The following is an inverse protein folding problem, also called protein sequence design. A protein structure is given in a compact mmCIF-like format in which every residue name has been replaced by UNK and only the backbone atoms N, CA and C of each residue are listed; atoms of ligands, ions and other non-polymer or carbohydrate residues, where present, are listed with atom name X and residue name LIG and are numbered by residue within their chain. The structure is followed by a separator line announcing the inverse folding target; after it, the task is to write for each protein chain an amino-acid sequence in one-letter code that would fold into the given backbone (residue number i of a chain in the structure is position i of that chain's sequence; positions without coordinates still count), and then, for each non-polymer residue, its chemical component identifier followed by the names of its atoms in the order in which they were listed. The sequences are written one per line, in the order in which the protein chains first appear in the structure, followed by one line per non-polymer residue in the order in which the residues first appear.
data_IF_063224040007
#
_entry.id   IF_063224040007
#
_cell.length_a   1.000
_cell.length_b   1.000
_cell.length_c   1.000
_cell.angle_alpha   90.00
_cell.angle_beta   90.00
_cell.angle_gamma   90.00
#
_symmetry.space_group_name_H-M   'P 1'
#
loop_
_entity.id
_entity.type
_entity.pdbx_description
1 polymer ?
#
# COMPACT_ATOMS: atom_id res chain seq x y z
N UNK A 1 6.92 -15.36 -4.45
CA UNK A 1 8.49 -15.61 -4.52
C UNK A 1 9.30 -14.26 -3.23
N UNK A 2 8.41 -13.33 -3.11
CA UNK A 2 8.47 -12.12 -2.39
C UNK A 2 8.69 -12.86 -0.92
N UNK A 3 7.92 -13.53 -0.54
CA UNK A 3 7.60 -13.89 0.95
C UNK A 3 6.00 -13.82 1.16
N UNK A 4 5.69 -13.54 2.31
CA UNK A 4 4.74 -12.92 2.50
C UNK A 4 4.77 -11.53 2.61
N UNK A 5 3.61 -10.92 2.46
CA UNK A 5 2.90 -9.20 2.17
C UNK A 5 3.15 -9.59 3.61
N UNK A 6 3.67 -8.02 4.64
CA UNK A 6 3.48 -7.80 6.16
C UNK A 6 2.60 -6.74 6.12
N UNK A 7 3.45 -5.13 4.94
CA UNK A 7 2.31 -4.19 5.66
C UNK A 7 2.96 -2.94 4.38
N UNK A 8 1.69 -2.11 4.20
CA UNK A 8 2.56 -1.42 3.53
C UNK A 8 3.02 0.01 4.69
N UNK A 9 4.17 -0.03 4.55
CA UNK A 9 5.16 1.38 5.27
C UNK A 9 4.94 2.20 5.01
N UNK A 10 4.63 3.23 5.92
CA UNK A 10 4.73 4.56 5.95
C UNK A 10 4.91 5.19 6.89
N UNK A 11 5.80 6.18 6.34
CA UNK A 11 6.95 7.00 7.76
C UNK A 11 5.55 8.28 7.65
N UNK A 12 5.89 8.34 9.48
CA UNK A 12 5.22 9.87 9.53
C UNK A 12 5.78 10.57 10.94
N UNK A 13 5.82 11.36 10.95
CA UNK A 13 6.78 12.76 11.86
C UNK A 13 6.03 12.48 13.58
N UNK A 14 4.58 12.23 13.56
CA UNK A 14 3.68 12.17 14.49
C UNK A 14 2.75 10.52 13.94
N UNK A 15 3.30 9.87 14.89
CA UNK A 15 2.38 8.62 14.82
C UNK A 15 1.18 8.68 15.85
N UNK A 16 0.95 9.41 16.54
CA UNK A 16 -0.06 9.72 17.33
C UNK A 16 -0.91 10.62 16.60
N UNK A 17 -1.09 11.28 15.74
CA UNK A 17 -1.61 11.97 14.33
C UNK A 17 -2.41 11.23 13.27
N UNK A 18 -1.02 10.10 13.22
CA UNK A 18 -2.12 9.12 11.89
C UNK A 18 -2.62 8.20 12.67
N UNK A 19 -2.38 7.84 13.83
CA UNK A 19 -3.30 6.63 14.41
C UNK A 19 -4.20 7.25 14.84
N UNK A 20 -4.72 8.48 14.95
CA UNK A 20 -6.17 9.58 15.33
C UNK A 20 -6.78 9.39 14.17
N UNK A 21 -5.86 9.73 12.83
CA UNK A 21 -6.81 10.02 11.85
C UNK A 21 -7.13 8.03 11.37
N UNK A 22 -6.37 7.34 11.30
CA UNK A 22 -6.68 6.42 10.73
C UNK A 22 -7.86 5.15 11.74
N UNK A 23 -7.51 5.38 13.05
CA UNK A 23 -8.95 5.15 13.86
C UNK A 23 -10.35 5.79 13.63
N UNK A 24 -10.22 7.06 13.47
CA UNK A 24 -11.41 7.62 13.18
C UNK A 24 -11.89 7.02 11.71
N UNK A 25 -11.31 6.91 10.82
CA UNK A 25 -11.98 6.26 9.55
C UNK A 25 -12.26 5.09 9.75
N UNK A 26 -12.13 3.96 10.90
CA UNK A 26 -12.72 3.38 11.20
C UNK A 26 -11.35 1.75 11.32
N UNK A 27 -10.34 2.03 10.94
CA UNK A 27 -9.24 1.09 11.21
C UNK A 27 -9.17 0.88 12.84
N UNK A 28 -8.37 -0.54 13.27
CA UNK A 28 -8.23 -1.36 14.25
C UNK A 28 -6.89 -0.85 14.57
N UNK A 29 -6.44 -0.28 15.62
CA UNK A 29 -4.70 -0.63 16.14
C UNK A 29 -4.04 -2.05 16.44
N UNK A 30 -3.49 -2.80 15.81
CA UNK A 30 -2.58 -3.96 16.02
C UNK A 30 -2.13 -3.88 17.12
N UNK A 31 -1.97 -4.76 18.38
CA UNK A 31 -1.18 -4.90 18.87
C UNK A 31 0.11 -5.35 18.55
N UNK A 32 1.19 -4.62 18.40
CA UNK A 32 2.68 -5.36 18.22
C UNK A 32 3.68 -5.19 19.21
N UNK A 33 4.57 -5.92 18.99
CA UNK A 33 5.77 -6.16 19.88
C UNK A 33 6.89 -4.77 19.17
N UNK A 34 7.91 -4.98 20.41
CA UNK A 34 8.59 -4.05 20.21
C UNK A 34 9.72 -4.81 19.33
N UNK A 35 9.04 -4.84 17.81
CA UNK A 35 10.36 -4.87 16.45
C UNK A 35 11.10 -3.90 16.47
N UNK A 36 10.73 -2.60 16.40
CA UNK A 36 11.62 -1.60 15.72
C UNK A 36 12.00 -0.86 16.82
N UNK A 37 13.60 -0.21 16.91
CA UNK A 37 14.23 0.37 17.96
C UNK A 37 13.86 2.15 18.10
N UNK A 38 12.51 2.60 17.34
CA UNK A 38 12.00 3.59 16.96
C UNK A 38 10.49 3.83 17.73
N UNK A 39 9.75 4.74 17.53
CA UNK A 39 8.31 4.52 17.70
C UNK A 39 7.83 4.15 16.01
N UNK A 40 6.75 2.92 16.53
CA UNK A 40 6.23 2.39 15.88
C UNK A 40 4.46 1.79 16.02
N UNK A 41 3.78 1.84 14.76
CA UNK A 41 2.45 1.59 15.44
C UNK A 41 1.99 0.60 14.36
N UNK A 42 0.72 -0.46 13.97
CA UNK A 42 -0.06 -0.76 13.27
C UNK A 42 -1.61 -0.83 13.14
N UNK A 43 -1.77 -0.39 11.78
CA UNK A 43 -3.41 -0.46 12.17
C UNK A 43 -3.62 -0.72 10.46
N UNK A 44 -4.83 -1.53 10.62
CA UNK A 44 -5.47 -2.44 9.85
C UNK A 44 -7.34 -2.39 9.64
N UNK A 45 -8.14 -2.86 8.46
CA UNK A 45 -9.28 -2.99 8.61
C UNK A 45 -9.26 -4.61 8.31
N UNK A 46 -8.45 -5.22 8.57
CA UNK A 46 -7.86 -6.80 8.09
C UNK A 46 -7.46 -7.20 7.24
N UNK A 47 -8.18 -6.54 6.35
CA UNK A 47 -7.19 -6.78 4.66
C UNK A 47 -6.06 -5.86 4.66
N UNK A 48 -5.77 -4.79 4.42
CA UNK A 48 -4.97 -3.92 4.21
C UNK A 48 -4.23 -3.47 5.93
N UNK A 49 -3.07 -3.65 5.97
CA UNK A 49 -1.95 -3.20 7.05
C UNK A 49 -0.90 -2.37 6.65
N UNK A 50 -1.30 -1.42 7.54
CA UNK A 50 0.03 0.11 7.58
C UNK A 50 0.48 0.15 8.89
N UNK A 51 1.82 -0.04 8.13
CA UNK A 51 3.11 0.13 9.27
C UNK A 51 3.31 1.67 9.36
N UNK A 52 3.19 2.41 10.38
CA UNK A 52 3.16 3.77 11.09
C UNK A 52 4.91 3.96 11.49
N UNK A 53 5.66 4.61 11.20
CA UNK A 53 7.24 4.23 10.89
C UNK A 53 7.58 5.76 11.71
N UNK A 54 7.80 6.00 12.61
CA UNK A 54 8.62 7.30 13.26
C UNK A 54 9.85 7.34 12.92
N UNK A 55 10.33 6.73 12.71
CA UNK A 55 11.84 7.35 11.28
C UNK A 55 11.81 7.28 10.16
N UNK A 56 12.77 7.94 9.53
CA UNK A 56 12.68 8.28 8.38
C UNK A 56 12.83 7.27 7.50
N UNK A 57 12.11 6.43 6.85
CA UNK A 57 11.79 5.45 6.11
C UNK A 57 11.52 5.67 4.71
N UNK A 58 12.06 4.99 3.36
CA UNK A 58 11.24 5.64 1.93
C UNK A 58 9.69 5.51 2.29
N UNK A 59 9.04 5.98 2.14
CA UNK A 59 7.17 5.45 2.35
C UNK A 59 6.46 6.24 0.78
N UNK A 60 5.53 5.72 0.24
CA UNK A 60 5.10 4.58 1.24
C UNK A 60 6.47 3.16 0.13
N UNK A 61 6.07 2.29 1.28
CA UNK A 61 6.96 1.04 0.89
C UNK A 61 6.28 -0.32 1.30
N UNK A 62 6.33 -1.09 -0.04
CA UNK A 62 5.57 -2.52 0.25
C UNK A 62 6.90 -3.41 0.96
N UNK A 63 6.17 -3.80 1.99
CA UNK A 63 6.92 -4.86 3.07
C UNK A 63 6.77 -5.84 2.90
N UNK A 64 7.90 -7.09 3.06
CA UNK A 64 7.18 -8.56 3.15
C UNK A 64 8.55 -9.12 4.33
N UNK A 65 8.05 -10.06 4.49
CA UNK A 65 8.41 -11.09 5.13
C UNK A 65 9.45 -12.55 4.51
N UNK A 66 10.43 -12.48 4.34
CA UNK A 66 11.28 -13.40 3.10
C UNK A 66 12.04 -14.24 4.48
N UNK A 67 11.46 -15.85 4.63
CA UNK A 67 12.55 -16.38 5.65
C UNK A 67 13.91 -17.21 4.80
N UNK A 68 15.03 -17.08 5.55
CA UNK A 68 16.08 -17.28 4.52
C UNK A 68 16.28 -16.07 3.41
N UNK A 69 16.42 -14.86 3.87
CA UNK A 69 16.66 -13.86 3.10
C UNK A 69 17.32 -13.93 2.23
N UNK A 70 18.79 -14.34 2.24
CA UNK A 70 19.66 -14.56 1.81
C UNK A 70 19.88 -15.27 0.34
N UNK A 71 19.49 -16.27 0.21
CA UNK A 71 18.97 -17.31 -0.55
C UNK A 71 18.21 -16.89 -1.51
N UNK A 72 16.97 -16.00 -1.02
CA UNK A 72 15.92 -15.15 -1.36
C UNK A 72 16.62 -14.28 -2.59
N UNK A 73 17.46 -13.29 -2.23
CA UNK A 73 18.27 -12.26 -2.86
C UNK A 73 18.73 -12.87 -3.62
N UNK A 74 19.83 -13.55 -3.69
CA UNK A 74 20.46 -14.79 -4.96
C UNK A 74 19.04 -14.56 -6.09
N UNK A 75 17.79 -15.53 -5.66
CA UNK A 75 16.99 -15.71 -6.49
C UNK A 75 16.21 -14.62 -7.16
N UNK A 76 15.82 -13.35 -6.70
CA UNK A 76 15.46 -12.26 -7.09
C UNK A 76 16.25 -11.47 -8.25
N UNK A 77 18.02 -11.76 -7.59
CA UNK A 77 18.65 -10.94 -8.61
C UNK A 77 18.66 -12.28 -10.18
N UNK A 78 18.33 -13.43 -10.07
CA UNK A 78 18.43 -14.23 -10.98
C UNK A 78 17.26 -13.59 -11.98
N UNK A 79 16.16 -13.04 -11.53
CA UNK A 79 14.99 -12.39 -11.81
C UNK A 79 15.48 -11.10 -12.67
N UNK A 80 16.12 -10.48 -12.13
CA UNK A 80 17.18 -8.96 -12.86
C UNK A 80 16.62 -7.88 -11.77
N UNK A 81 16.16 -8.57 -10.51
CA UNK A 81 16.00 -7.31 -9.29
C UNK A 81 17.36 -6.89 -8.74
N UNK A 82 17.32 -5.90 -9.04
CA UNK A 82 18.33 -4.65 -8.57
C UNK A 82 18.84 -4.36 -7.22
N UNK A 83 19.26 -4.59 -5.92
CA UNK A 83 19.02 -4.39 -4.75
C UNK A 83 19.75 -2.95 -4.40
N UNK A 84 18.85 -1.85 -3.92
CA UNK A 84 19.33 -0.90 -3.40
C UNK A 84 20.51 -0.76 -2.06
N UNK A 85 19.75 -2.00 -1.31
CA UNK A 85 20.69 -1.70 0.47
C UNK A 85 20.53 -3.26 0.46
N UNK A 86 21.22 -4.07 1.37
CA UNK A 86 21.59 -5.40 1.87
C UNK A 86 22.35 -4.92 2.97
N UNK A 87 21.60 -5.75 3.91
CA UNK A 87 21.99 -6.01 5.00
C UNK A 87 21.85 -7.25 5.53
N UNK A 88 22.64 -8.43 5.45
CA UNK A 88 23.20 -10.02 5.86
C UNK A 88 24.04 -10.18 6.89
N UNK A 89 23.80 -10.90 7.85
CA UNK A 89 24.79 -11.61 8.91
C UNK A 89 24.15 -12.28 10.06
N UNK A 90 24.85 -12.78 10.34
CA UNK A 90 24.28 -13.76 11.86
C UNK A 90 23.91 -12.86 12.95
N UNK A 91 24.39 -11.47 13.35
CA UNK A 91 24.16 -10.89 13.92
C UNK A 91 23.88 -9.57 13.83
N UNK A 92 23.09 -9.48 12.87
CA UNK A 92 22.23 -8.17 12.60
C UNK A 92 20.71 -8.65 11.96
N UNK A 93 19.71 -7.78 12.08
CA UNK A 93 18.46 -7.98 11.84
C UNK A 93 18.63 -7.84 9.97
N UNK A 94 18.50 -8.89 9.37
CA UNK A 94 18.73 -8.98 7.95
C UNK A 94 17.37 -8.59 7.23
N UNK A 95 17.91 -7.65 6.54
CA UNK A 95 17.25 -6.82 5.27
C UNK A 95 17.75 -6.41 4.05
N UNK A 96 17.26 -6.51 3.19
CA UNK A 96 17.34 -5.96 1.64
C UNK A 96 15.88 -5.52 1.08
N UNK A 97 16.49 -3.99 0.14
CA UNK A 97 15.72 -3.42 -0.43
C UNK A 97 15.83 -2.80 -1.80
N UNK A 98 14.66 -3.01 -2.53
CA UNK A 98 14.82 -2.55 -3.82
C UNK A 98 14.04 -1.50 -4.55
N UNK A 99 13.99 -0.97 -5.18
CA UNK A 99 13.15 -0.20 -6.81
C UNK A 99 12.31 -1.15 -7.64
N UNK A 100 10.94 -0.41 -7.79
CA UNK A 100 10.34 -1.64 -8.74
C UNK A 100 10.62 -0.23 -10.17
N UNK A 101 10.38 -0.55 -11.01
CA UNK A 101 10.27 0.40 -12.27
C UNK A 101 8.84 1.36 -12.28
N UNK A 102 8.37 1.58 -11.34
CA UNK A 102 7.67 2.59 -11.08
C UNK A 102 8.21 3.73 -9.73
N UNK A 103 9.26 3.13 -9.38
CA UNK A 103 10.20 4.09 -8.36
C UNK A 103 9.43 3.75 -7.21
N UNK A 104 8.51 2.61 -6.48
CA UNK A 104 7.70 2.37 -5.56
C UNK A 104 9.10 1.20 -4.67
N UNK A 105 9.70 1.48 -3.31
CA UNK A 105 10.30 0.66 -2.50
C UNK A 105 9.82 -0.11 -1.69
N UNK A 106 10.34 -1.10 -1.89
CA UNK A 106 10.20 -3.03 -1.45
C UNK A 106 11.32 -2.90 -0.68
N UNK A 107 10.38 -3.64 0.27
CA UNK A 107 11.38 -4.32 1.76
C UNK A 107 11.29 -5.51 1.77
N UNK A 108 12.44 -6.54 1.91
CA UNK A 108 12.41 -7.64 2.53
C UNK A 108 13.27 -7.53 3.85
N UNK A 109 12.52 -8.54 4.62
CA UNK A 109 12.66 -8.14 6.02
C UNK A 109 12.41 -10.25 6.28
N UNK A 110 14.08 -10.47 7.37
CA UNK A 110 14.06 -11.98 7.50
C UNK A 110 13.38 -11.95 8.82
N UNK A 111 12.13 -12.55 8.67
CA UNK A 111 11.59 -12.90 10.19
C UNK A 111 10.38 -14.62 10.11
N UNK A 112 10.74 -14.73 11.68
CA UNK A 112 9.92 -16.16 11.33
C UNK A 112 8.90 -16.28 11.89
N UNK A 113 7.77 -15.47 12.48
CA UNK A 113 6.59 -15.11 12.83
C UNK A 113 5.83 -13.76 12.28
N UNK A 114 4.73 -14.36 11.89
CA UNK A 114 3.81 -12.93 11.70
C UNK A 114 2.56 -13.17 13.05
N UNK A 115 2.42 -12.11 13.31
CA UNK A 115 0.91 -11.64 14.18
C UNK A 115 -0.28 -11.59 13.31
N UNK A 116 -0.76 -12.39 14.04
CA UNK A 116 -2.30 -12.90 13.28
C UNK A 116 -2.70 -11.50 13.25
N UNK A 117 -3.64 -11.34 11.69
CA UNK A 117 -4.45 -9.95 11.47
C UNK A 117 -5.52 -10.50 12.14
N UNK A 118 -6.11 -9.73 13.12
CA UNK A 118 -7.35 -9.71 14.02
C UNK A 118 -8.57 -9.17 13.42
N UNK A 119 -9.92 -9.20 13.63
CA UNK A 119 -11.26 -9.03 13.00
C UNK A 119 -11.03 -7.86 11.87
N UNK A 120 -11.80 -8.28 10.93
CA UNK A 120 -12.07 -7.64 9.95
C UNK A 120 -12.95 -6.10 10.04
N UNK A 121 -12.44 -5.00 9.91
CA UNK A 121 -13.93 -3.94 9.89
C UNK A 121 -14.10 -3.49 8.96
N UNK A 122 -15.35 -2.89 8.45
CA UNK A 122 -15.79 -2.44 7.36
C UNK A 122 -14.85 -0.69 7.39
N UNK A 123 -14.49 0.01 7.07
CA UNK A 123 -14.00 1.27 7.21
C UNK A 123 -14.95 2.27 6.67
N UNK A 124 -14.88 3.70 6.93
CA UNK A 124 -15.37 4.52 6.53
C UNK A 124 -14.95 4.31 4.70
N UNK A 125 -13.91 4.46 4.55
CA UNK A 125 -13.48 4.52 3.33
C UNK A 125 -13.96 3.29 2.19
N UNK A 126 -15.06 2.55 2.75
CA UNK A 126 -15.14 1.29 1.99
C UNK A 126 -13.79 0.31 2.44
N UNK A 127 -13.98 -0.89 0.91
CA UNK A 127 -13.52 -1.66 1.11
C UNK A 127 -11.69 -1.58 0.13
N UNK A 128 -10.67 -2.07 1.15
CA UNK A 128 -9.40 -1.78 0.07
C UNK A 128 -9.50 -2.61 -0.88
N UNK A 129 -9.25 -2.88 -2.19
CA UNK A 129 -8.95 -2.61 -3.45
C UNK A 129 -7.15 -2.83 -3.90
N UNK A 130 -6.79 -2.20 -3.86
CA UNK A 130 -5.24 -2.01 -3.98
C UNK A 130 -4.26 -0.76 -3.95
N UNK A 131 -2.99 -1.23 -3.78
CA UNK A 131 -2.21 -0.01 -3.78
C UNK A 131 -1.54 0.53 -5.26
N UNK A 132 -2.20 1.67 -5.55
CA UNK A 132 -2.12 1.82 -6.95
C UNK A 132 -0.84 3.10 -7.38
N UNK A 133 0.05 2.57 -8.06
CA UNK A 133 1.08 3.04 -8.80
C UNK A 133 1.16 3.83 -9.93
N UNK A 134 1.27 4.83 -9.66
CA UNK A 134 1.15 6.28 -10.94
C UNK A 134 2.67 5.72 -12.16
N UNK A 135 1.81 5.28 -13.50
CA UNK A 135 2.83 4.85 -14.31
C UNK A 135 2.75 5.66 -15.66
N UNK A 136 3.75 6.13 -15.77
CA UNK A 136 3.14 6.49 -17.97
C UNK A 136 3.17 5.30 -18.79
N UNK A 137 4.02 4.79 -18.18
CA UNK A 137 4.13 2.97 -19.40
C UNK A 137 3.86 2.07 -18.76
N UNK A 138 2.87 0.98 -18.37
CA UNK A 138 2.84 -0.03 -17.93
C UNK A 138 3.29 -1.39 -17.54
N UNK A 139 4.12 -1.24 -19.00
CA UNK A 139 4.77 -2.85 -19.68
C UNK A 139 5.92 -2.94 -18.96
N UNK A 140 6.81 -1.85 -17.97
CA UNK A 140 8.25 -2.41 -17.36
C UNK A 140 7.66 -3.09 -15.98
N UNK A 141 6.94 -2.07 -15.80
CA UNK A 141 6.14 -2.44 -14.21
C UNK A 141 5.22 -4.08 -14.15
N UNK A 142 4.24 -4.06 -15.25
CA UNK A 142 4.11 -5.73 -15.69
C UNK A 142 4.76 -6.55 -15.37
N UNK A 143 6.02 -6.58 -16.35
CA UNK A 143 6.58 -7.75 -16.99
C UNK A 143 7.70 -7.86 -15.44
N UNK A 144 8.06 -6.77 -14.64
CA UNK A 144 8.73 -6.66 -13.63
C UNK A 144 7.48 -8.11 -12.53
N UNK A 145 6.57 -7.39 -11.95
CA UNK A 145 5.72 -7.79 -11.05
C UNK A 145 5.18 -9.48 -11.42
N UNK A 146 5.06 -9.27 -13.06
CA UNK A 146 4.71 -10.63 -13.43
C UNK A 146 5.80 -11.93 -12.74
N UNK A 147 7.28 -11.70 -12.77
CA UNK A 147 8.28 -12.10 -12.79
C UNK A 147 8.37 -12.75 -11.28
N UNK A 148 7.86 -11.69 -10.41
CA UNK A 148 7.83 -11.30 -9.06
C UNK A 148 7.18 -12.53 -8.77
N UNK A 149 5.80 -13.28 -9.62
CA UNK A 149 4.87 -13.98 -9.12
C UNK A 149 3.29 -13.42 -9.09
N UNK A 150 3.41 -12.23 -9.16
CA UNK A 150 1.65 -11.06 -9.69
C UNK A 150 1.13 -11.58 -11.42
N UNK A 151 -0.01 -11.78 -11.05
CA UNK A 151 -1.08 -12.22 -11.87
C UNK A 151 -1.46 -10.65 -13.20
N UNK A 152 -1.09 -10.58 -14.15
CA UNK A 152 -1.39 -8.88 -14.53
C UNK A 152 -2.75 -9.58 -15.26
N UNK A 153 -4.17 -8.55 -14.68
CA UNK A 153 -5.15 -8.88 -15.30
C UNK A 153 -5.61 -7.61 -17.11
N UNK A 154 -6.22 -8.31 -17.53
CA UNK A 154 -6.51 -7.05 -19.01
C UNK A 154 -6.78 -5.93 -17.95
N UNK A 155 -5.97 -4.78 -19.22
CA UNK A 155 -6.29 -3.44 -19.36
C UNK A 155 -7.39 -3.02 -19.24
N UNK A 156 -7.87 -2.06 -17.65
CA UNK A 156 -9.41 -1.50 -17.56
C UNK A 156 -9.15 0.00 -18.66
N UNK A 157 -10.45 0.22 -19.54
CA UNK A 157 -9.31 1.72 -20.11
C UNK A 157 -10.73 3.28 -19.12
N UNK A 158 -11.48 2.11 -18.82
CA UNK A 158 -12.72 3.18 -17.74
C UNK A 158 -12.62 2.57 -16.18
N UNK A 159 -13.10 3.93 -15.53
CA UNK A 159 -13.17 5.50 -15.69
C UNK A 159 -11.90 5.92 -16.19
N UNK A 160 -10.43 5.46 -15.84
CA UNK A 160 -9.29 5.77 -17.05
C UNK A 160 -8.51 4.52 -16.54
N UNK A 161 -7.54 4.78 -17.43
CA UNK A 161 -6.57 3.51 -17.79
C UNK A 161 -5.71 3.05 -17.13
N UNK A 162 -5.57 1.70 -16.48
CA UNK A 162 -5.35 0.81 -15.52
C UNK A 162 -5.06 -0.35 -15.58
N UNK A 163 -3.67 -1.56 -15.16
CA UNK A 163 -3.96 -2.09 -15.25
C UNK A 163 -3.85 -3.32 -13.85
N UNK A 164 -4.31 -4.00 -13.53
CA UNK A 164 -5.05 -4.41 -11.99
C UNK A 164 -3.68 -5.93 -12.30
N UNK A 165 -2.77 -6.04 -11.25
CA UNK A 165 -2.01 -6.74 -11.05
C UNK A 165 -2.49 -7.71 -9.45
N UNK A 166 -2.77 -9.21 -9.92
CA UNK A 166 -3.23 -9.78 -8.67
C UNK A 166 -2.25 -10.70 -7.67
N UNK A 167 -2.63 -10.63 -6.38
CA UNK A 167 -1.16 -12.01 -5.90
C UNK A 167 -2.56 -12.48 -4.10
N UNK A 168 -1.59 -13.22 -4.11
CA UNK A 168 -2.57 -13.61 -2.92
C UNK A 168 -2.74 -13.06 -1.78
N UNK A 169 -1.97 -12.21 -1.98
CA UNK A 169 -1.61 -11.17 -0.18
C UNK A 169 -2.03 -9.74 -0.70
N UNK A 170 -1.76 -9.27 -2.34
CA UNK A 170 -1.70 -7.49 -2.05
C UNK A 170 -2.32 -7.63 -3.47
N UNK A 171 -2.48 -6.97 -3.96
CA UNK A 171 -3.12 -6.10 -5.38
C UNK A 171 -2.44 -5.01 -5.58
N UNK A 172 -1.72 -5.02 -6.33
CA UNK A 172 -1.26 -3.55 -7.34
C UNK A 172 -2.30 -2.73 -8.54
N UNK A 173 -1.99 -1.85 -8.37
CA UNK A 173 -2.58 -1.69 -9.48
C UNK A 173 -1.61 -0.25 -10.54
N UNK A 174 -1.43 -0.88 -12.00
CA UNK A 174 -0.47 0.61 -12.67
C UNK A 174 -1.64 1.00 -13.13
N UNK A 175 -1.34 2.62 -12.60
CA UNK A 175 -2.55 3.51 -12.88
C UNK A 175 -1.65 4.54 -13.78
N UNK A 176 -2.09 4.66 -15.84
CA UNK A 176 -2.01 5.14 -16.33
C UNK A 176 -2.65 6.86 -16.72
N UNK A 177 -2.76 7.32 -15.43
CA UNK A 177 -2.90 8.83 -14.98
C UNK A 177 -2.28 10.23 -14.73
N UNK A 178 -2.44 10.76 -15.55
CA UNK A 178 -1.73 12.23 -14.83
C UNK A 178 -1.62 13.14 -13.25
N UNK A 179 -3.58 13.03 -13.11
CA UNK A 179 -3.71 13.51 -11.90
C UNK A 179 -3.01 12.60 -10.80
N UNK A 180 -2.63 11.42 -10.67
CA UNK A 180 -1.55 10.54 -9.81
C UNK A 180 -0.54 10.71 -9.62
N UNK A 181 0.52 11.31 -9.05
CA UNK A 181 1.62 11.97 -9.23
C UNK A 181 2.34 11.30 -7.62
N UNK A 182 1.69 10.39 -7.12
CA UNK A 182 2.29 9.51 -6.06
C UNK A 182 1.20 8.26 -6.03
N UNK A 183 1.88 7.11 -5.29
CA UNK A 183 1.17 6.03 -4.66
C UNK A 183 -0.18 6.40 -4.23
N UNK A 184 -1.67 5.86 -4.59
CA UNK A 184 -2.61 6.00 -3.60
C UNK A 184 -3.16 4.36 -3.22
N UNK A 185 -3.93 4.82 -1.88
CA UNK A 185 -4.48 3.21 -1.77
C UNK A 185 -6.27 3.62 -1.84
N UNK A 186 -6.36 2.48 -2.74
CA UNK A 186 -7.66 2.71 -3.50
C UNK A 186 -8.76 1.80 -2.62
N UNK A 187 -9.56 2.24 -2.70
CA UNK A 187 -10.88 1.83 -1.69
C UNK A 187 -11.93 2.05 -2.42
N UNK A 188 -12.91 0.75 -2.67
CA UNK A 188 -14.02 0.61 -3.80
C UNK A 188 -15.69 0.67 -2.25
N UNK A 189 -16.60 0.63 -3.04
CA UNK A 189 -17.90 0.50 -2.28
C UNK A 189 -19.29 1.46 -3.48
N UNK A 190 -20.05 0.57 -3.42
CA UNK A 190 -21.19 0.63 -4.38
C UNK A 190 -21.67 1.97 -3.61
N UNK A 191 -22.10 1.94 -2.15
CA UNK A 191 -22.51 3.19 -1.75
C UNK A 191 -21.50 4.40 -1.36
N UNK A 192 -20.56 4.29 -2.22
CA UNK A 192 -19.49 5.65 -1.86
C UNK A 192 -19.70 7.06 -1.60
N UNK A 193 -21.17 7.40 -2.31
CA UNK A 193 -21.76 8.33 -2.54
C UNK A 193 -22.22 8.84 -0.97
N UNK A 194 -23.00 7.82 -0.03
CA UNK A 194 -23.23 7.90 1.00
C UNK A 194 -22.12 8.05 2.34
N UNK A 195 -20.69 7.48 1.99
CA UNK A 195 -19.78 7.46 2.49
C UNK A 195 -19.08 8.97 2.30
N UNK A 196 -18.48 9.68 1.15
CA UNK A 196 -18.44 10.80 0.98
C UNK A 196 -19.24 11.75 1.98
N UNK A 197 -20.29 11.51 2.01
CA UNK A 197 -21.47 12.48 2.30
C UNK A 197 -21.11 12.39 4.07
N UNK A 198 -20.94 11.28 4.03
CA UNK A 198 -20.68 11.31 6.01
C UNK A 198 -19.41 11.74 6.11
N UNK A 199 -18.18 11.34 5.57
CA UNK A 199 -17.00 11.96 5.79
C UNK A 199 -16.72 13.53 5.76
N UNK A 200 -17.85 14.29 4.86
CA UNK A 200 -17.91 15.46 4.93
C UNK A 200 -18.59 16.39 6.01
N UNK A 201 -19.54 15.81 6.57
CA UNK A 201 -20.04 15.68 7.88
C UNK A 201 -19.06 15.37 8.96
N UNK A 202 -18.42 14.40 8.92
CA UNK A 202 -17.44 14.53 9.98
C UNK A 202 -15.74 15.25 10.06
N UNK A 203 -16.04 16.70 8.90
CA UNK A 203 -15.25 17.81 8.72
C UNK A 203 -13.62 17.28 7.62
N UNK A 204 -13.83 16.07 7.16
CA UNK A 204 -12.60 15.46 6.73
C UNK A 204 -12.98 16.45 5.44
N UNK A 205 -11.27 16.83 4.64
CA UNK A 205 -11.24 17.72 3.42
C UNK A 205 -10.97 16.61 2.59
N UNK A 206 -12.20 16.20 1.90
CA UNK A 206 -11.87 15.64 0.21
C UNK A 206 -11.57 16.69 -0.34
N UNK A 207 -10.50 15.87 -1.43
CA UNK A 207 -9.75 16.59 -2.67
C UNK A 207 -10.70 15.94 -3.96
N UNK A 208 -10.58 16.45 -5.11
CA UNK A 208 -10.74 16.05 -6.43
C UNK A 208 -9.56 16.25 -7.63
N UNK A 209 -8.30 16.15 -6.90
CA UNK A 209 -7.50 16.04 -7.85
C UNK A 209 -7.17 14.75 -8.46
N UNK A 210 -8.22 13.96 -8.84
CA UNK A 210 -8.40 13.14 -9.52
C UNK A 210 -8.73 13.16 -11.28
N UNK A 211 -8.45 12.01 -11.68
CA UNK A 211 -8.92 11.94 -13.45
C UNK A 211 -10.10 12.57 -13.41
N UNK A 212 -10.53 13.40 -14.46
CA UNK A 212 -11.77 14.07 -15.10
C UNK A 212 -12.50 13.26 -15.63
N UNK A 213 -12.57 11.82 -15.73
CA UNK A 213 -13.32 10.77 -15.72
C UNK A 213 -14.07 10.25 -14.36
N UNK A 214 -13.80 10.52 -13.31
CA UNK A 214 -14.12 9.94 -12.19
C UNK A 214 -15.69 11.20 -11.64
N UNK A 215 -16.05 10.75 -11.57
CA UNK A 215 -17.62 11.75 -11.09
C UNK A 215 -17.31 12.37 -9.63
N UNK A 216 -16.66 13.59 -9.13
CA UNK A 216 -16.58 14.11 -7.38
C UNK A 216 -17.39 13.49 -6.92
N UNK A 217 -18.91 13.70 -7.26
CA UNK A 217 -20.36 13.49 -6.81
C UNK A 217 -20.11 11.98 -5.42
N UNK A 218 -19.32 11.34 -6.37
CA UNK A 218 -19.43 9.56 -6.01
C UNK A 218 -17.79 9.00 -5.89
N UNK A 219 -16.49 10.04 -6.61
CA UNK A 219 -15.26 9.87 -6.10
C UNK A 219 -14.45 10.98 -5.43
N UNK A 220 -13.54 10.41 -4.60
CA UNK A 220 -12.83 11.19 -3.84
C UNK A 220 -11.16 11.28 -3.76
N UNK A 221 -10.35 12.18 -3.22
CA UNK A 221 -9.19 12.18 -2.60
C UNK A 221 -9.14 12.17 -0.93
N UNK A 222 -8.60 11.30 -0.06
CA UNK A 222 -8.50 11.88 1.59
C UNK A 222 -7.11 11.56 1.37
N UNK A 223 -6.30 12.70 2.04
CA UNK A 223 -5.28 12.96 2.47
C UNK A 223 -4.76 12.60 4.09
N UNK A 224 -4.12 11.46 4.39
CA UNK A 224 -3.44 11.75 5.76
C UNK A 224 -2.83 12.62 6.35
N UNK A 225 -2.54 12.62 7.76
CA UNK A 225 -1.42 13.62 8.74
C UNK A 225 -0.51 13.42 7.83
N UNK A 226 0.37 12.17 7.45
CA UNK A 226 1.91 11.87 6.53
C UNK A 226 1.64 12.36 4.75
N UNK A 227 0.71 12.02 4.47
CA UNK A 227 0.47 12.74 2.92
C UNK A 227 0.00 11.07 2.41
N UNK A 228 -0.25 10.51 2.94
CA UNK A 228 -0.77 8.94 2.05
C UNK A 228 -2.17 9.73 1.74
N UNK A 229 -2.44 8.94 0.37
CA UNK A 229 -3.35 9.36 -0.59
C UNK A 229 -3.96 8.36 -0.48
N UNK A 230 -5.80 8.08 -0.55
CA UNK A 230 -6.59 7.22 0.20
C UNK A 230 -7.78 7.87 -1.34
N UNK A 231 -7.94 7.23 -2.50
CA UNK A 231 -8.85 6.94 -3.64
C UNK A 231 -9.94 6.27 -3.08
N UNK A 232 -10.68 7.06 -2.81
CA UNK A 232 -12.33 6.70 -2.24
C UNK A 232 -13.46 6.55 -4.26
N UNK A 233 -13.61 5.25 -4.45
CA UNK A 233 -14.35 5.01 -5.92
C UNK A 233 -15.29 4.41 -5.53
N UNK A 234 -16.69 4.79 -6.40
CA UNK A 234 -17.80 4.15 -6.89
C UNK A 234 -18.06 3.39 -7.14
N UNK A 235 -18.09 1.53 -6.86
CA UNK A 235 -18.21 0.62 -8.13
C UNK A 235 -19.21 0.40 -8.50
N UNK A 236 -19.19 0.09 -9.94
CA UNK A 236 -20.61 0.30 -10.25
C UNK A 236 -21.43 -0.90 -9.90
N UNK A 237 -22.71 -1.18 -9.43
CA UNK A 237 -23.18 -2.11 -8.78
C UNK A 237 -23.62 -3.43 -10.08
#
# INVERSE_FOLDING_TARGET
MLGRFLEISLHTPDIQASLEFYESLGFIQASVGETWPYPYAVVTDGRLVLGLHGAVVRSPALTFVLPALARGIERLRELGVEFDQERIGNDVFNQATFTDPAGVCVNLLEARTFSPISDTAVTTCGYFVEFAMPVRDSKPSREFWESLGFVAMEELLLPFARTPLVSDHLNLGLYRSRAFRQPVLTFEDADMRERLTRLRERGYKLFDDMPDSLDDSTNALLEAPEGTRLLLMQTDA
#
